data_IF_611081400014
#
_entry.id   IF_611081400014
#
_cell.length_a   1.000
_cell.length_b   1.000
_cell.length_c   1.000
_cell.angle_alpha   90.00
_cell.angle_beta   90.00
_cell.angle_gamma   90.00
#
_symmetry.space_group_name_H-M   'P 1'
#
loop_
_entity.id
_entity.type
_entity.pdbx_description
1 polymer ?
#
# COMPACT_ATOMS: atom_id res chain seq x y z
N UNK A 1 16.39 -1.27 -32.86
CA UNK A 1 15.31 -1.17 -31.43
C UNK A 1 13.81 -0.98 -31.62
N UNK A 2 13.23 -2.03 -31.82
CA UNK A 2 11.68 -1.76 -32.33
C UNK A 2 10.64 -2.05 -31.33
N UNK A 3 11.50 -2.54 -29.73
CA UNK A 3 10.67 -2.88 -28.92
C UNK A 3 10.01 -1.94 -28.08
N UNK A 4 10.28 -0.53 -28.41
CA UNK A 4 9.40 0.39 -27.43
C UNK A 4 8.06 0.84 -28.27
N UNK A 5 6.70 0.03 -28.12
CA UNK A 5 5.46 0.32 -28.75
C UNK A 5 5.49 1.63 -27.72
N UNK A 6 5.94 2.99 -28.14
CA UNK A 6 5.66 4.23 -27.02
C UNK A 6 4.34 4.25 -27.14
N UNK A 7 2.89 3.83 -27.35
CA UNK A 7 1.87 3.62 -27.26
C UNK A 7 1.59 4.90 -25.67
N UNK A 8 1.69 6.48 -25.94
CA UNK A 8 1.52 7.21 -24.89
C UNK A 8 -0.21 7.38 -24.25
N UNK A 9 -0.42 6.13 -23.78
CA UNK A 9 -1.67 6.65 -22.53
C UNK A 9 -1.89 7.62 -22.08
N UNK A 10 -2.53 8.35 -21.72
CA UNK A 10 -2.89 9.42 -20.68
C UNK A 10 -2.93 8.79 -19.27
N UNK A 11 -2.98 9.03 -17.99
CA UNK A 11 -3.73 8.33 -16.71
C UNK A 11 -5.14 9.13 -16.79
N UNK A 12 -5.66 9.83 -17.67
CA UNK A 12 -7.17 9.41 -17.64
C UNK A 12 -7.34 8.43 -18.31
N UNK A 13 -6.83 8.43 -19.30
CA UNK A 13 -7.11 7.37 -20.32
C UNK A 13 -7.54 5.87 -19.64
N UNK A 14 -6.70 5.38 -18.48
CA UNK A 14 -6.59 4.42 -17.79
C UNK A 14 -7.67 4.22 -16.57
N UNK A 15 -7.64 5.46 -16.05
CA UNK A 15 -8.75 5.21 -15.26
C UNK A 15 -9.87 5.51 -15.68
N UNK A 16 -10.37 5.79 -16.87
CA UNK A 16 -11.44 5.57 -17.38
C UNK A 16 -11.97 4.00 -17.56
N UNK A 17 -10.35 3.54 -18.32
CA UNK A 17 -10.32 1.99 -18.79
C UNK A 17 -11.22 1.10 -18.09
N UNK A 18 -12.41 1.02 -18.40
CA UNK A 18 -12.91 -0.41 -17.68
C UNK A 18 -12.83 -1.34 -18.50
N UNK A 19 -12.52 -2.58 -17.63
CA UNK A 19 -12.20 -4.05 -18.04
C UNK A 19 -11.65 -4.80 -16.85
N UNK A 20 -12.01 -6.05 -16.75
CA UNK A 20 -11.73 -6.96 -15.74
C UNK A 20 -10.34 -7.46 -16.17
N UNK A 21 -9.54 -8.05 -15.45
CA UNK A 21 -7.96 -8.61 -15.86
C UNK A 21 -8.93 -9.68 -16.34
N UNK A 22 -9.73 -10.40 -16.50
CA UNK A 22 -9.93 -12.10 -16.95
C UNK A 22 -10.07 -11.74 -18.56
N UNK A 23 -10.49 -10.55 -18.66
CA UNK A 23 -10.87 -10.10 -20.21
C UNK A 23 -9.85 -9.93 -21.30
N UNK A 24 -8.50 -9.95 -20.51
CA UNK A 24 -7.15 -9.64 -21.20
C UNK A 24 -6.62 -11.19 -21.90
N UNK A 25 -6.74 -11.60 -22.75
CA UNK A 25 -5.68 -12.73 -23.66
C UNK A 25 -4.03 -12.23 -23.77
N UNK A 26 -3.25 -12.41 -23.05
CA UNK A 26 -1.83 -12.23 -23.22
C UNK A 26 -1.12 -13.44 -23.49
N UNK A 27 -0.34 -13.34 -24.78
CA UNK A 27 0.19 -14.58 -25.36
C UNK A 27 1.54 -15.24 -24.77
N UNK A 28 2.02 -16.00 -24.83
CA UNK A 28 2.91 -16.96 -24.32
C UNK A 28 4.59 -15.69 -24.64
N UNK A 29 4.48 -15.08 -25.57
CA UNK A 29 5.25 -14.20 -26.15
C UNK A 29 5.53 -12.85 -25.66
N UNK A 30 4.10 -12.32 -24.88
CA UNK A 30 3.83 -11.13 -24.48
C UNK A 30 4.81 -11.23 -23.05
N UNK A 31 3.97 -12.37 -22.45
CA UNK A 31 5.12 -12.91 -21.30
C UNK A 31 5.94 -13.28 -20.44
N UNK A 32 6.90 -13.28 -21.84
CA UNK A 32 8.30 -13.17 -22.09
C UNK A 32 8.91 -11.72 -22.05
N UNK A 33 7.75 -10.79 -22.47
CA UNK A 33 8.44 -9.62 -22.46
C UNK A 33 8.06 -8.41 -20.93
N UNK A 34 9.17 -7.33 -20.93
CA UNK A 34 9.30 -6.85 -19.96
C UNK A 34 8.86 -5.73 -20.08
N UNK A 35 7.76 -5.15 -18.59
CA UNK A 35 7.38 -3.56 -18.79
C UNK A 35 7.79 -2.62 -17.82
N UNK A 36 8.22 -1.66 -18.33
CA UNK A 36 8.63 -0.37 -16.99
C UNK A 36 7.78 0.13 -17.07
N UNK A 37 7.82 0.19 -15.55
CA UNK A 37 6.65 0.72 -14.81
C UNK A 37 7.10 1.75 -14.14
N UNK A 38 8.10 1.82 -14.01
CA UNK A 38 9.03 3.63 -13.85
C UNK A 38 8.06 4.95 -14.07
N UNK A 39 7.56 5.09 -15.65
CA UNK A 39 6.55 6.37 -15.67
C UNK A 39 5.42 6.20 -15.38
N UNK A 40 4.93 4.97 -14.53
CA UNK A 40 3.45 4.59 -14.03
C UNK A 40 3.29 4.72 -12.42
N UNK A 41 4.74 4.31 -12.34
CA UNK A 41 4.77 4.48 -10.51
C UNK A 41 4.73 5.35 -10.00
N UNK A 42 3.64 5.54 -8.56
CA UNK A 42 4.50 6.98 -7.85
C UNK A 42 5.75 6.66 -7.16
N UNK A 43 6.71 7.71 -7.63
CA UNK A 43 8.24 7.88 -7.25
C UNK A 43 7.82 8.18 -5.46
N UNK A 44 6.92 8.83 -5.15
CA UNK A 44 6.56 9.54 -3.57
C UNK A 44 5.65 8.82 -2.98
N UNK A 45 5.87 7.36 -2.62
CA UNK A 45 5.12 6.50 -1.83
C UNK A 45 5.09 7.50 -0.54
N UNK A 46 4.15 7.02 0.44
CA UNK A 46 4.29 7.48 2.12
C UNK A 46 4.38 6.60 2.47
N UNK A 47 5.44 6.15 3.57
CA UNK A 47 6.20 5.40 3.89
C UNK A 47 6.18 5.67 5.08
N UNK A 48 6.07 4.61 6.47
CA UNK A 48 5.69 4.81 7.59
C UNK A 48 7.13 3.70 8.76
N UNK A 49 7.52 4.30 9.85
CA UNK A 49 8.60 3.32 10.54
C UNK A 49 7.68 2.15 10.54
N UNK A 50 8.26 0.84 10.50
CA UNK A 50 7.96 -0.49 11.73
C UNK A 50 7.19 -0.25 13.39
N UNK A 51 8.37 0.70 13.87
CA UNK A 51 7.81 1.30 15.09
C UNK A 51 6.95 2.34 15.54
N UNK A 52 6.09 2.96 14.61
CA UNK A 52 5.32 4.10 14.50
C UNK A 52 4.20 3.52 15.39
N UNK A 53 3.45 3.92 16.13
CA UNK A 53 2.26 3.68 16.61
C UNK A 53 1.16 3.40 15.50
N UNK A 54 -0.04 2.60 15.90
CA UNK A 54 -1.17 2.61 15.19
C UNK A 54 -1.98 3.72 15.31
N UNK A 55 -1.98 4.47 16.46
CA UNK A 55 -2.78 6.38 16.74
C UNK A 55 -1.50 6.94 15.72
N UNK A 56 -0.63 6.83 15.77
CA UNK A 56 0.02 8.13 15.02
C UNK A 56 0.05 7.79 13.27
N UNK A 57 -0.51 6.66 12.90
CA UNK A 57 -0.17 6.06 11.35
C UNK A 57 -1.85 6.72 11.19
N UNK A 58 -2.80 6.56 12.01
CA UNK A 58 -4.44 6.41 11.63
C UNK A 58 -4.40 8.42 11.65
N UNK A 59 -3.95 8.79 11.99
CA UNK A 59 -3.60 10.52 12.30
C UNK A 59 -3.08 10.98 10.86
N UNK A 60 -2.03 10.28 10.56
CA UNK A 60 -1.27 10.56 8.93
C UNK A 60 -2.27 9.97 7.92
N UNK A 61 -3.14 9.09 8.06
CA UNK A 61 -4.05 8.69 7.22
C UNK A 61 -4.96 9.84 6.87
N UNK A 62 -5.65 10.15 8.03
CA UNK A 62 -6.99 11.27 8.34
C UNK A 62 -6.62 12.57 7.55
N UNK A 63 -5.17 12.48 8.05
CA UNK A 63 -4.33 13.94 7.40
C UNK A 63 -4.11 14.02 5.92
N UNK A 64 -3.61 13.23 5.10
CA UNK A 64 -2.65 13.27 3.70
C UNK A 64 -4.00 12.44 3.01
N UNK A 65 -5.26 11.91 3.68
CA UNK A 65 -5.99 10.99 2.41
C UNK A 65 -5.65 10.12 1.88
N UNK A 66 -4.43 9.41 2.98
CA UNK A 66 -3.76 8.29 1.70
C UNK A 66 -4.52 6.73 1.79
N UNK A 67 -4.89 5.85 0.71
CA UNK A 67 -4.94 4.58 0.53
C UNK A 67 -4.15 3.62 1.63
N UNK A 68 -2.81 3.74 1.10
CA UNK A 68 -2.13 2.43 1.70
C UNK A 68 -0.76 3.38 2.28
N UNK A 69 -0.24 3.06 2.81
CA UNK A 69 1.00 3.51 3.81
C UNK A 69 2.42 2.38 3.48
N UNK A 70 3.62 2.62 3.52
CA UNK A 70 4.27 1.55 2.96
C UNK A 70 5.42 0.87 4.43
N UNK A 71 5.39 0.06 5.02
CA UNK A 71 5.85 -0.21 6.05
C UNK A 71 7.48 -0.62 6.31
N UNK A 72 8.24 0.30 6.83
CA UNK A 72 9.91 0.23 6.58
C UNK A 72 9.99 -0.20 7.63
N UNK A 73 11.12 -0.95 7.69
CA UNK A 73 12.13 -1.26 9.16
C UNK A 73 13.07 0.03 9.47
N UNK A 74 13.04 -0.45 10.73
CA UNK A 74 13.82 0.98 11.52
C UNK A 74 15.48 0.81 11.57
N UNK A 75 16.08 -0.50 10.57
CA UNK A 75 17.12 -0.65 10.61
C UNK A 75 17.20 -1.17 9.39
N UNK A 76 17.67 0.27 8.33
CA UNK A 76 17.99 0.09 6.38
C UNK A 76 19.71 -0.23 6.92
N UNK A 77 20.02 -1.91 7.04
CA UNK A 77 21.67 -2.23 7.42
C UNK A 77 21.68 -1.97 5.82
N UNK A 78 21.13 -2.06 4.64
CA UNK A 78 21.53 -2.35 3.10
C UNK A 78 20.53 -0.68 2.62
N UNK A 79 21.65 -0.19 1.82
CA UNK A 79 21.20 1.02 0.71
C UNK A 79 19.33 0.70 0.18
N UNK A 80 18.53 -0.38 0.54
CA UNK A 80 17.20 -0.84 -0.02
C UNK A 80 16.57 -0.52 0.79
N UNK A 81 15.39 0.44 0.35
CA UNK A 81 14.52 0.36 1.31
C UNK A 81 13.56 -0.79 1.41
N UNK A 82 13.51 -1.70 2.06
CA UNK A 82 12.71 -3.13 2.24
C UNK A 82 11.59 -2.79 2.78
N UNK A 83 10.39 -2.57 1.88
CA UNK A 83 9.38 -3.02 2.71
C UNK A 83 8.56 -4.23 2.77
N UNK A 84 8.54 -3.37 4.27
CA UNK A 84 7.93 -4.83 5.24
C UNK A 84 6.73 -5.47 5.28
N UNK A 85 5.72 -4.58 4.84
CA UNK A 85 4.47 -4.64 5.14
C UNK A 85 3.75 -3.22 4.41
N UNK A 86 2.23 -3.57 4.29
CA UNK A 86 1.14 -2.40 3.46
C UNK A 86 0.30 -2.14 4.68
N UNK A 87 0.26 -1.15 5.39
CA UNK A 87 -0.92 -0.92 6.00
C UNK A 87 -1.87 -0.24 4.87
N UNK A 88 -2.86 -0.17 5.66
CA UNK A 88 -4.42 0.39 4.57
C UNK A 88 -5.09 1.17 5.61
N UNK A 89 -6.24 1.78 5.48
CA UNK A 89 -7.10 2.16 5.64
C UNK A 89 -8.25 1.24 6.81
N UNK A 90 -8.91 0.21 5.85
CA UNK A 90 -9.12 -0.93 6.47
C UNK A 90 -8.74 -1.52 7.51
N UNK A 91 -7.18 -1.80 7.46
CA UNK A 91 -6.38 -2.38 8.46
C UNK A 91 -6.91 -1.28 9.88
N UNK A 92 -7.12 -0.16 9.96
CA UNK A 92 -6.81 0.74 11.25
C UNK A 92 -8.49 0.88 11.56
N UNK A 93 -9.71 0.21 11.01
CA UNK A 93 -10.69 0.30 11.49
C UNK A 93 -11.24 -0.72 13.02
N UNK A 94 -11.54 0.24 14.02
CA UNK A 94 -11.33 -0.79 15.45
C UNK A 94 -11.36 -2.15 15.51
N UNK A 95 -12.41 -2.38 14.91
CA UNK A 95 -12.48 -3.98 14.72
C UNK A 95 -11.45 -4.75 14.34
N UNK A 96 -11.25 -4.41 13.10
CA UNK A 96 -9.72 -4.83 13.10
C UNK A 96 -8.49 -4.66 13.84
N UNK A 97 -8.01 -3.49 14.33
CA UNK A 97 -7.24 -3.37 15.70
C UNK A 97 -7.24 -4.47 16.79
N UNK A 98 -8.71 -4.35 17.15
CA UNK A 98 -8.75 -5.28 17.82
C UNK A 98 -8.44 -6.46 17.82
N UNK A 99 -9.17 -6.75 16.57
CA UNK A 99 -8.72 -8.13 16.29
C UNK A 99 -7.24 -9.18 16.03
N UNK A 100 -6.69 -7.93 15.60
CA UNK A 100 -5.30 -7.74 15.55
C UNK A 100 -3.97 -8.41 16.90
N UNK A 101 -4.98 -6.88 18.02
CA UNK A 101 -4.57 -6.74 18.96
C UNK A 101 -5.38 -7.13 20.08
N UNK A 102 -5.58 -9.09 20.57
CA UNK A 102 -6.79 -8.63 21.83
C UNK A 102 -6.75 -8.35 23.26
N UNK A 103 -5.39 -7.91 23.60
CA UNK A 103 -4.87 -7.60 24.77
C UNK A 103 -5.63 -6.35 24.91
N UNK A 104 -5.60 -5.44 23.72
CA UNK A 104 -6.05 -4.25 23.96
C UNK A 104 -7.59 -3.73 24.33
N UNK A 105 -8.63 -5.38 23.94
CA UNK A 105 -9.66 -5.29 24.21
C UNK A 105 -9.90 -5.41 26.47
N UNK A 106 -8.90 -6.18 26.81
CA UNK A 106 -8.66 -6.26 28.35
C UNK A 106 -9.02 -4.74 29.56
N UNK A 107 -8.60 -3.59 28.66
CA UNK A 107 -8.28 -2.44 29.10
C UNK A 107 -9.23 -1.62 29.50
N UNK A 108 -10.32 -2.08 28.73
CA UNK A 108 -11.56 -0.95 29.12
C UNK A 108 -12.63 -1.76 29.95
N UNK A 109 -12.11 -2.56 30.78
CA UNK A 109 -13.02 -3.63 31.71
C UNK A 109 -12.81 -2.81 33.20
N UNK A 110 -10.99 -2.21 32.88
CA UNK A 110 -10.78 -2.00 34.33
C UNK A 110 -10.93 -0.20 35.43
N UNK A 111 -11.56 0.45 34.72
CA UNK A 111 -11.53 2.04 34.23
C UNK A 111 -13.33 1.96 35.66
N UNK A 112 -13.75 0.05 35.78
CA UNK A 112 -15.35 0.98 36.50
C UNK A 112 -15.17 0.85 38.03
N UNK A 113 -14.28 0.22 38.52
CA UNK A 113 -14.02 0.44 40.00
C UNK A 113 -12.91 1.04 40.47
N UNK A 114 -13.46 2.07 40.92
CA UNK A 114 -12.25 2.71 41.97
C UNK A 114 -12.98 4.46 42.20
#
# INVERSE_FOLDING_TARGET
MEWEVREKFTLVELAEREGKIEEFVVTKEEMEMYVDLHPLTNTTSYTVMESMSVAKALVLFRQVGIRHLLIVPKYEAARVLLVIGILTWQDLRSYNILSAIPDLERTKGNEKHN
#
